data_IF_222112782145
#
_entry.id   IF_222112782145
#
_cell.length_a   1.000
_cell.length_b   1.000
_cell.length_c   1.000
_cell.angle_alpha   90.00
_cell.angle_beta   90.00
_cell.angle_gamma   90.00
#
_symmetry.space_group_name_H-M   'P 1'
#
loop_
_entity.id
_entity.type
_entity.pdbx_description
1 polymer ?
#
# COMPACT_ATOMS: atom_id res chain seq x y z
N UNK A 1 -28.10 -15.83 11.13
CA UNK A 1 -28.40 -15.57 10.48
C UNK A 1 -29.92 -16.33 10.29
N UNK A 2 -30.22 -15.21 9.86
CA UNK A 2 -32.06 -14.84 9.20
C UNK A 2 -32.52 -15.19 8.09
N UNK A 3 -33.29 -16.21 7.66
CA UNK A 3 -34.02 -16.61 6.21
C UNK A 3 -35.37 -16.13 6.54
N UNK A 4 -35.80 -14.59 5.45
CA UNK A 4 -37.30 -14.74 5.63
C UNK A 4 -37.03 -14.62 3.90
N UNK A 5 -38.40 -15.62 3.67
CA UNK A 5 -39.07 -15.72 2.23
C UNK A 5 -38.10 -16.42 1.14
N UNK A 6 -37.23 -17.50 1.82
CA UNK A 6 -36.32 -18.15 0.64
C UNK A 6 -34.73 -17.02 -0.02
N UNK A 7 -34.85 -16.02 0.50
CA UNK A 7 -34.04 -14.94 -0.02
C UNK A 7 -32.83 -14.97 1.52
N UNK A 8 -31.27 -14.86 1.53
CA UNK A 8 -30.54 -14.06 2.38
C UNK A 8 -30.67 -13.36 2.08
N UNK A 9 -31.14 -12.24 3.11
CA UNK A 9 -31.14 -11.05 3.76
C UNK A 9 -29.71 -11.03 4.05
N UNK A 10 -28.95 -10.53 3.69
CA UNK A 10 -27.80 -9.74 3.94
C UNK A 10 -27.56 -8.32 4.14
N UNK A 11 -28.37 -8.50 5.57
CA UNK A 11 -28.40 -6.96 5.80
C UNK A 11 -27.28 -6.09 6.83
N UNK A 12 -26.13 -6.96 6.64
CA UNK A 12 -24.66 -6.73 6.96
C UNK A 12 -24.16 -5.68 6.14
N UNK A 13 -24.19 -6.77 4.29
CA UNK A 13 -24.32 -6.25 3.59
C UNK A 13 -24.81 -4.87 2.99
N UNK A 14 -25.85 -4.54 3.27
CA UNK A 14 -26.81 -3.15 2.89
C UNK A 14 -26.97 -2.59 3.83
N UNK A 15 -25.93 -2.48 4.78
CA UNK A 15 -25.59 -1.41 5.77
C UNK A 15 -24.01 -1.01 5.51
N UNK A 16 -23.17 -1.73 4.86
CA UNK A 16 -21.80 -1.74 4.98
C UNK A 16 -21.24 -1.35 4.05
N UNK A 17 -21.72 -0.94 2.66
CA UNK A 17 -21.75 -0.19 1.56
C UNK A 17 -22.25 0.94 1.95
N UNK A 18 -23.22 1.51 2.02
CA UNK A 18 -23.71 3.18 2.06
C UNK A 18 -22.39 3.89 3.38
N UNK A 19 -22.04 2.45 4.41
CA UNK A 19 -20.79 3.15 5.39
C UNK A 19 -19.42 3.03 4.45
N UNK A 20 -19.08 2.46 3.51
CA UNK A 20 -17.80 2.53 3.11
C UNK A 20 -17.74 3.30 2.43
N UNK A 21 -19.15 3.83 1.25
CA UNK A 21 -18.86 4.40 0.58
C UNK A 21 -19.01 6.23 1.37
N UNK A 22 -19.01 6.41 2.36
CA UNK A 22 -19.50 7.49 3.22
C UNK A 22 -17.75 7.23 3.55
N UNK A 23 -17.20 6.24 3.88
CA UNK A 23 -16.06 6.52 4.54
C UNK A 23 -15.03 6.78 3.23
N UNK A 24 -15.43 6.79 2.11
CA UNK A 24 -14.77 6.66 0.90
C UNK A 24 -14.64 8.70 0.56
N UNK A 25 -16.17 9.11 0.65
CA UNK A 25 -16.38 10.43 0.61
C UNK A 25 -15.39 11.31 1.50
N UNK A 26 -15.58 10.92 2.55
CA UNK A 26 -14.68 11.70 3.65
C UNK A 26 -13.40 11.65 3.12
N UNK A 27 -12.56 10.55 3.41
CA UNK A 27 -11.43 10.41 2.81
C UNK A 27 -11.23 11.34 1.61
N UNK A 28 -11.89 11.31 0.41
CA UNK A 28 -11.67 11.98 -0.69
C UNK A 28 -11.76 13.50 -0.25
N UNK A 29 -12.57 14.15 0.72
CA UNK A 29 -13.24 15.55 0.95
C UNK A 29 -12.46 15.91 1.82
N UNK A 30 -11.39 15.30 2.51
CA UNK A 30 -10.80 15.72 3.94
C UNK A 30 -9.36 15.22 4.08
N UNK A 31 -9.09 14.97 2.84
CA UNK A 31 -7.66 15.01 2.36
C UNK A 31 -6.49 15.39 3.16
N UNK A 32 -6.97 16.69 4.04
CA UNK A 32 -5.51 17.60 5.15
C UNK A 32 -5.98 17.33 6.44
N UNK A 33 -7.13 15.87 6.71
CA UNK A 33 -7.19 15.64 8.14
C UNK A 33 -5.53 15.48 8.33
N UNK A 34 -4.84 15.18 9.90
CA UNK A 34 -3.87 14.43 10.14
C UNK A 34 -4.21 12.73 10.14
N UNK A 35 -2.53 12.71 9.92
CA UNK A 35 -2.89 10.96 8.62
C UNK A 35 -2.48 10.17 10.44
N UNK A 36 -2.98 10.32 11.16
CA UNK A 36 -3.49 9.45 12.09
C UNK A 36 -5.05 8.64 12.00
N UNK A 37 -5.94 9.90 11.55
CA UNK A 37 -7.16 9.53 11.26
C UNK A 37 -7.71 9.37 10.09
N UNK A 38 -6.49 9.59 8.82
CA UNK A 38 -7.05 9.03 7.05
C UNK A 38 -6.16 7.38 7.41
N UNK A 39 -5.23 7.19 8.60
CA UNK A 39 -4.82 5.54 8.79
C UNK A 39 -5.91 4.83 9.41
N UNK A 40 -6.93 5.20 10.26
CA UNK A 40 -7.89 5.01 10.63
C UNK A 40 -9.13 4.66 9.77
N UNK A 41 -9.62 5.73 9.17
CA UNK A 41 -10.41 5.75 7.93
C UNK A 41 -10.30 4.68 7.13
N UNK A 42 -8.50 4.54 6.85
CA UNK A 42 -8.35 3.47 5.80
C UNK A 42 -8.20 1.85 6.29
N UNK A 43 -7.96 1.56 7.48
CA UNK A 43 -8.59 0.71 8.09
C UNK A 43 -9.62 0.21 8.30
N UNK A 44 -10.91 1.61 8.24
CA UNK A 44 -12.16 0.76 8.76
C UNK A 44 -12.74 0.72 7.11
N UNK A 45 -12.28 1.30 5.75
CA UNK A 45 -12.61 1.33 4.67
C UNK A 45 -12.52 -0.21 4.07
N UNK A 46 -10.74 -0.74 4.74
CA UNK A 46 -10.55 -1.99 4.25
C UNK A 46 -10.98 -3.58 5.14
N UNK A 47 -11.33 -2.76 6.34
CA UNK A 47 -11.78 -3.95 6.96
C UNK A 47 -13.05 -4.04 6.56
N UNK A 48 -14.35 -3.57 6.14
CA UNK A 48 -16.07 -3.13 6.02
C UNK A 48 -15.51 -4.29 4.17
N UNK A 49 -14.51 -4.83 3.79
CA UNK A 49 -14.36 -5.58 2.84
C UNK A 49 -14.86 -7.06 2.64
N UNK A 50 -15.67 -7.62 4.16
CA UNK A 50 -16.54 -8.35 3.89
C UNK A 50 -18.34 -8.41 3.64
N UNK A 51 -18.38 -6.79 3.66
CA UNK A 51 -20.11 -6.57 3.18
C UNK A 51 -20.13 -5.95 1.97
N UNK A 52 -19.20 -5.26 1.58
CA UNK A 52 -19.18 -4.86 0.16
C UNK A 52 -18.25 -5.83 -0.83
N UNK A 53 -19.54 -6.30 -1.91
CA UNK A 53 -18.77 -7.45 -2.64
C UNK A 53 -18.95 -6.38 -3.95
N UNK A 54 -18.59 -5.72 -4.64
CA UNK A 54 -18.27 -4.67 -6.07
C UNK A 54 -19.34 -5.58 -6.95
N UNK A 55 -20.21 -5.06 -7.10
CA UNK A 55 -21.43 -5.36 -8.83
C UNK A 55 -20.58 -4.44 -10.25
N UNK A 56 -20.67 -3.60 -9.69
CA UNK A 56 -20.95 -2.43 -10.34
C UNK A 56 -19.46 -1.24 -10.58
N UNK A 57 -19.31 -0.46 -11.57
CA UNK A 57 -18.79 0.92 -11.48
C UNK A 57 -18.91 1.55 -10.77
N UNK A 58 -19.70 1.92 -9.94
CA UNK A 58 -19.34 2.79 -8.80
C UNK A 58 -19.29 2.32 -7.71
N UNK A 59 -18.93 0.82 -7.53
CA UNK A 59 -18.24 0.20 -6.16
C UNK A 59 -16.73 0.38 -6.30
N UNK A 60 -15.81 0.99 -7.76
CA UNK A 60 -14.75 1.54 -7.85
C UNK A 60 -14.33 2.78 -6.76
N UNK A 61 -15.68 3.37 -6.33
CA UNK A 61 -15.09 4.59 -5.61
C UNK A 61 -14.50 4.04 -4.33
N UNK A 62 -14.73 3.03 -3.62
CA UNK A 62 -13.70 2.60 -2.65
C UNK A 62 -12.67 2.67 -2.79
N UNK A 63 -12.21 1.43 -3.88
CA UNK A 63 -11.01 1.32 -3.92
C UNK A 63 -10.21 2.48 -4.82
N UNK A 64 -10.91 3.33 -5.29
CA UNK A 64 -9.91 4.80 -5.77
C UNK A 64 -9.75 5.96 -4.92
N UNK A 65 -10.71 5.82 -3.53
CA UNK A 65 -10.21 6.45 -2.72
C UNK A 65 -9.15 6.24 -1.87
N UNK A 66 -8.62 4.74 -1.87
CA UNK A 66 -7.61 4.21 -1.12
C UNK A 66 -5.99 4.13 -2.09
N UNK A 67 -6.52 3.93 -3.75
CA UNK A 67 -5.44 4.63 -4.49
C UNK A 67 -4.93 5.94 -4.34
N UNK A 68 -5.95 6.26 -4.22
CA UNK A 68 -5.63 8.11 -4.54
C UNK A 68 -4.73 8.42 -3.25
N UNK A 69 -4.79 7.70 -1.70
CA UNK A 69 -4.03 7.89 -0.50
C UNK A 69 -2.61 7.01 -0.88
N UNK A 70 -2.79 6.03 -1.55
CA UNK A 70 -1.48 4.66 -2.06
C UNK A 70 -0.30 5.66 -2.97
N UNK A 71 -0.91 6.72 -3.80
CA UNK A 71 -0.44 7.08 -5.13
C UNK A 71 0.12 8.82 -4.81
N UNK A 72 -0.59 9.38 -3.38
CA UNK A 72 -0.04 10.23 -3.07
C UNK A 72 1.40 10.62 -2.61
N UNK A 73 1.93 11.50 -3.28
CA UNK A 73 3.57 11.30 -2.95
C UNK A 73 3.97 12.12 -1.43
N UNK A 74 2.91 12.95 -1.22
CA UNK A 74 2.76 14.02 0.08
C UNK A 74 2.50 13.40 1.30
N UNK A 75 1.29 12.19 0.89
CA UNK A 75 1.29 11.14 2.30
C UNK A 75 2.40 11.04 3.22
N UNK A 76 2.10 10.58 4.52
CA UNK A 76 2.90 9.61 4.69
C UNK A 76 2.69 8.63 4.64
N UNK A 77 4.08 8.22 4.91
CA UNK A 77 4.01 6.65 4.45
C UNK A 77 3.38 6.04 5.23
N UNK A 78 3.30 5.71 6.57
CA UNK A 78 1.76 5.02 7.29
C UNK A 78 0.52 5.05 6.85
N UNK A 79 0.08 6.20 5.80
CA UNK A 79 -1.06 6.26 5.36
C UNK A 79 -0.76 5.58 3.96
N UNK A 80 0.12 5.76 3.34
CA UNK A 80 0.22 5.23 1.93
C UNK A 80 0.22 3.16 2.09
N UNK A 81 1.39 2.86 3.15
CA UNK A 81 1.20 1.60 3.32
C UNK A 81 -0.61 0.99 3.85
N UNK A 82 -0.91 1.84 4.72
CA UNK A 82 -1.97 1.41 5.11
C UNK A 82 -2.98 1.51 3.97
N UNK A 83 -3.13 2.78 2.98
CA UNK A 83 -3.86 2.38 2.15
C UNK A 83 -3.39 1.46 0.89
N UNK A 84 -2.48 0.71 1.14
CA UNK A 84 -1.45 -0.38 0.25
C UNK A 84 -2.38 -1.72 1.29
N UNK A 85 -2.98 -1.80 2.37
CA UNK A 85 -3.53 -3.29 2.71
C UNK A 85 -4.74 -2.83 2.98
N UNK A 86 -5.25 -1.24 2.76
CA UNK A 86 -6.73 -1.39 2.35
C UNK A 86 -7.54 -1.69 0.97
N UNK A 87 -6.49 -1.47 -0.31
CA UNK A 87 -6.91 -1.87 -1.17
C UNK A 87 -6.71 -3.78 -2.00
N UNK A 88 -5.37 -3.92 -0.91
CA UNK A 88 -5.45 -5.59 -0.93
C UNK A 88 -6.07 -6.46 -0.08
N UNK A 89 -6.97 -5.74 0.63
CA UNK A 89 -8.62 -6.31 1.58
C UNK A 89 -9.87 -5.73 0.81
N UNK A 90 -9.45 -5.54 -0.24
CA UNK A 90 -11.36 -5.64 -1.09
C UNK A 90 -11.67 -6.79 -1.53
N UNK A 91 -12.28 -7.17 -1.58
CA UNK A 91 -13.33 -8.30 -2.18
C UNK A 91 -13.59 -8.15 -4.03
N UNK A 92 -13.55 -8.66 -4.62
CA UNK A 92 -13.95 -9.05 -5.78
C UNK A 92 -13.50 -8.05 -6.75
N UNK A 93 -12.32 -7.91 -6.57
CA UNK A 93 -11.63 -6.80 -7.37
C UNK A 93 -11.59 -6.96 -9.04
N UNK A 94 -12.00 -8.52 -9.67
CA UNK A 94 -12.56 -8.85 -10.60
C UNK A 94 -13.87 -8.74 -11.00
N UNK A 95 -14.86 -8.46 -10.02
CA UNK A 95 -16.29 -7.79 -10.75
C UNK A 95 -16.02 -6.35 -10.92
N UNK A 96 -15.03 -5.96 -10.58
CA UNK A 96 -14.84 -4.52 -11.29
C UNK A 96 -14.16 -4.63 -12.88
N UNK A 97 -14.85 -4.58 -14.05
CA UNK A 97 -14.30 -4.98 -15.09
C UNK A 97 -12.92 -4.19 -15.63
N UNK A 98 -11.66 -5.21 -15.97
CA UNK A 98 -11.09 -4.09 -16.45
C UNK A 98 -9.94 -3.47 -15.36
N UNK A 99 -9.80 -4.19 -14.05
CA UNK A 99 -9.52 -4.04 -13.00
C UNK A 99 -7.80 -3.54 -13.58
N UNK A 100 -7.02 -2.23 -13.50
CA UNK A 100 -5.55 -2.24 -13.83
C UNK A 100 -4.59 -2.74 -12.38
N UNK A 101 -4.65 -3.83 -11.87
CA UNK A 101 -3.71 -4.56 -10.87
C UNK A 101 -2.67 -4.45 -11.20
N UNK A 102 -2.18 -3.91 -12.49
CA UNK A 102 -0.70 -3.57 -12.43
C UNK A 102 -0.36 -2.42 -11.81
N UNK A 103 -0.77 -1.15 -12.24
CA UNK A 103 -0.64 -0.21 -11.62
C UNK A 103 -0.87 0.16 -10.04
N UNK A 104 -1.82 -1.08 -9.44
CA UNK A 104 -1.77 -1.18 -7.73
C UNK A 104 -0.55 -2.27 -7.05
N UNK A 105 -0.05 -2.65 -8.23
CA UNK A 105 1.02 -3.68 -7.57
C UNK A 105 2.28 -2.37 -7.88
N UNK A 106 2.22 -1.54 -8.96
CA UNK A 106 3.59 -0.66 -8.80
C UNK A 106 3.74 0.33 -7.77
N UNK A 107 2.51 0.61 -7.16
CA UNK A 107 2.42 2.11 -6.14
C UNK A 107 2.73 1.06 -5.06
N UNK A 108 2.03 -0.14 -4.40
CA UNK A 108 2.61 -0.88 -3.64
C UNK A 108 4.06 -1.54 -3.54
N UNK A 109 4.58 -1.50 -4.50
CA UNK A 109 5.65 -1.58 -4.47
C UNK A 109 6.84 -0.32 -4.48
N UNK A 110 6.24 0.41 -4.75
CA UNK A 110 6.91 2.01 -4.07
C UNK A 110 6.77 2.64 -2.77
N UNK A 111 5.85 2.04 -2.30
CA UNK A 111 5.70 2.15 -0.67
C UNK A 111 6.21 0.81 -0.02
N UNK A 112 6.78 -0.42 -0.89
CA UNK A 112 7.69 -1.44 0.06
C UNK A 112 9.02 -0.55 -0.11
N UNK A 113 9.44 -0.54 -1.13
CA UNK A 113 10.46 -0.18 -1.00
C UNK A 113 10.88 1.46 -0.47
N UNK A 114 9.78 2.48 -0.03
CA UNK A 114 9.87 3.18 1.03
C UNK A 114 10.29 3.03 2.15
N UNK A 115 9.59 2.31 2.46
CA UNK A 115 8.89 1.81 4.39
C UNK A 115 10.33 0.84 4.32
N UNK A 116 10.64 0.27 3.38
CA UNK A 116 11.99 -0.59 3.23
C UNK A 116 13.41 0.64 3.71
N UNK A 117 13.52 1.11 3.05
CA UNK A 117 14.33 2.85 3.41
C UNK A 117 14.31 3.11 4.75
N UNK A 118 13.25 3.29 4.93
CA UNK A 118 12.96 3.74 6.48
C UNK A 118 13.36 2.86 7.52
N UNK A 119 13.04 1.00 7.45
CA UNK A 119 13.82 0.47 7.85
C UNK A 119 15.33 0.25 8.00
N UNK A 120 15.97 0.66 6.89
CA UNK A 120 17.66 0.31 6.76
C UNK A 120 18.04 1.77 7.16
N UNK A 121 17.65 3.26 7.17
CA UNK A 121 18.21 4.38 7.58
C UNK A 121 17.95 4.25 9.28
N UNK A 122 16.61 4.14 9.91
CA UNK A 122 16.47 3.66 11.39
C UNK A 122 17.46 3.08 12.19
N UNK A 123 17.92 1.96 11.86
CA UNK A 123 18.06 0.96 12.41
C UNK A 123 19.59 1.44 13.30
N UNK A 124 20.75 2.00 12.69
CA UNK A 124 21.62 2.34 13.01
C UNK A 124 21.56 3.54 14.10
N UNK A 125 20.70 4.56 14.44
CA UNK A 125 20.64 5.51 14.92
C UNK A 125 19.49 5.39 16.32
N UNK A 126 18.27 4.25 15.88
CA UNK A 126 16.92 4.36 16.54
C UNK A 126 16.68 3.04 16.35
N UNK A 127 16.88 1.62 16.84
CA UNK A 127 16.64 0.32 17.20
C UNK A 127 14.70 0.47 17.21
N UNK A 128 14.13 0.99 17.81
CA UNK A 128 12.81 1.04 18.13
C UNK A 128 11.36 1.44 17.01
N UNK A 129 12.62 2.95 16.49
CA UNK A 129 11.77 3.25 15.04
C UNK A 129 12.30 2.45 14.06
N UNK A 130 13.33 1.59 13.84
CA UNK A 130 13.71 0.26 13.03
C UNK A 130 12.54 -0.86 13.17
N UNK A 131 12.12 -1.09 14.45
CA UNK A 131 10.79 -2.32 14.48
C UNK A 131 9.69 -1.27 14.05
N UNK A 132 9.51 -0.19 14.22
CA UNK A 132 8.13 0.28 14.15
C UNK A 132 8.00 0.27 12.49
N UNK A 133 9.35 0.87 11.74
CA UNK A 133 9.12 0.28 10.08
C UNK A 133 9.10 -1.03 9.56
N UNK A 134 9.64 -1.44 10.51
CA UNK A 134 9.44 -3.02 10.23
C UNK A 134 7.74 -3.47 9.95
N UNK A 135 7.21 -3.10 11.11
CA UNK A 135 5.96 -3.38 11.68
C UNK A 135 4.61 -2.92 10.50
N UNK A 136 5.39 -1.59 10.39
CA UNK A 136 4.75 -1.22 8.97
C UNK A 136 4.73 -1.86 7.53
N UNK A 137 5.59 -2.31 7.47
CA UNK A 137 6.01 -3.21 6.07
C UNK A 137 5.36 -4.68 6.46
N UNK A 138 5.22 -5.01 7.58
CA UNK A 138 5.30 -6.60 7.74
C UNK A 138 3.15 -6.70 7.97
N UNK A 139 2.97 -5.84 8.28
CA UNK A 139 1.05 -5.70 8.58
C UNK A 139 0.39 -4.60 7.88
N UNK A 140 0.88 -3.99 7.11
CA UNK A 140 -0.28 -3.27 6.26
C UNK A 140 0.67 -3.53 4.51
N UNK A 141 2.24 -3.39 4.65
CA UNK A 141 2.76 -3.59 3.00
C UNK A 141 2.37 -4.81 2.65
N UNK A 142 2.80 -6.08 3.03
CA UNK A 142 2.67 -7.33 2.89
C UNK A 142 1.81 -8.10 2.57
N UNK A 143 0.44 -7.89 3.46
CA UNK A 143 -0.37 -8.34 3.69
C UNK A 143 -1.29 -8.08 2.40
N UNK A 144 -1.10 -6.56 1.50
CA UNK A 144 -1.70 -6.08 0.33
C UNK A 144 -1.72 -7.42 -0.67
N UNK A 145 -0.44 -7.63 -0.92
CA UNK A 145 0.12 -8.28 -1.64
C UNK A 145 -0.58 -9.75 -1.15
N UNK A 146 0.28 -10.47 -0.73
CA UNK A 146 0.24 -12.17 0.21
C UNK A 146 -1.15 -12.28 0.79
N UNK A 147 -1.93 -11.70 1.12
CA UNK A 147 -3.54 -11.96 2.24
C UNK A 147 -2.77 -11.90 3.72
N UNK A 148 -3.97 -11.82 4.22
CA UNK A 148 -4.32 -11.50 5.64
C UNK A 148 -4.52 -13.08 6.27
N UNK A 149 -3.85 -13.66 7.27
CA UNK A 149 -4.25 -14.88 7.76
C UNK A 149 -5.82 -14.74 7.99
N UNK A 150 -6.81 -15.36 7.96
CA UNK A 150 -8.60 -15.88 8.01
C UNK A 150 -9.03 -14.88 6.96
N UNK A 151 -8.47 -13.76 6.24
CA UNK A 151 -9.17 -13.29 5.63
C UNK A 151 -9.15 -13.98 4.46
N UNK A 152 -10.16 -14.64 3.91
CA UNK A 152 -10.17 -15.20 2.84
C UNK A 152 -9.99 -14.65 1.36
N UNK A 153 -9.39 -14.56 0.34
CA UNK A 153 -9.42 -14.06 -0.89
C UNK A 153 -8.60 -12.36 -0.87
N UNK A 154 -8.00 -12.15 0.16
CA UNK A 154 -7.12 -11.14 1.03
C UNK A 154 -6.19 -11.33 -0.34
N UNK A 155 -5.48 -9.86 -0.36
CA UNK A 155 -4.19 -9.73 -0.99
C UNK A 155 -4.29 -9.72 -2.87
N UNK A 156 -3.60 -8.88 -3.44
CA UNK A 156 -3.64 -9.22 -4.96
C UNK A 156 -3.24 -10.91 -5.41
N UNK A 157 -2.17 -11.27 -4.88
CA UNK A 157 -1.74 -12.87 -5.32
C UNK A 157 -3.24 -13.59 -5.32
N UNK A 158 -3.97 -13.36 -4.22
CA UNK A 158 -4.79 -14.33 -4.01
C UNK A 158 -6.17 -14.00 -5.34
N UNK A 159 -6.45 -12.99 -5.48
CA UNK A 159 -7.01 -12.70 -7.06
C UNK A 159 -6.93 -13.87 -8.08
N UNK A 160 -8.28 -14.62 -8.59
CA UNK A 160 -7.76 -15.48 -9.69
C UNK A 160 -7.24 -14.71 -11.24
N UNK A 161 -6.96 -15.53 -11.51
CA UNK A 161 -6.28 -14.48 -13.23
C UNK A 161 -5.31 -13.59 -13.24
N UNK A 162 -4.62 -13.56 -11.90
CA UNK A 162 -3.67 -12.32 -11.70
C UNK A 162 -2.86 -12.18 -12.59
N UNK A 163 -2.05 -11.02 -12.67
CA UNK A 163 -1.56 -10.49 -13.84
C UNK A 163 -0.20 -11.43 -13.61
N UNK A 164 0.93 -11.57 -13.96
CA UNK A 164 2.50 -11.77 -13.95
C UNK A 164 2.91 -10.70 -13.14
N UNK A 165 3.02 -9.20 -13.63
CA UNK A 165 3.62 -8.10 -12.63
C UNK A 165 3.31 -8.11 -10.89
N UNK A 166 1.66 -8.79 -10.98
CA UNK A 166 1.72 -8.46 -9.27
C UNK A 166 2.59 -9.86 -8.93
N UNK A 167 2.67 -11.09 -9.20
CA UNK A 167 3.62 -11.53 -9.17
C UNK A 167 5.11 -11.23 -8.71
N UNK A 168 5.43 -10.88 -9.60
CA UNK A 168 7.04 -10.09 -9.81
C UNK A 168 7.38 -8.79 -8.56
N UNK A 169 6.52 -8.10 -8.59
CA UNK A 169 6.37 -7.23 -7.59
C UNK A 169 6.30 -8.03 -6.11
N UNK A 170 5.36 -9.23 -5.98
CA UNK A 170 5.48 -9.66 -4.40
C UNK A 170 6.74 -10.19 -4.37
N UNK A 171 7.65 -11.18 -5.12
CA UNK A 171 8.84 -11.81 -5.26
C UNK A 171 10.08 -10.69 -4.93
N UNK A 172 9.65 -9.52 -4.97
CA UNK A 172 11.01 -9.15 -4.62
C UNK A 172 10.29 -8.21 -3.46
N UNK A 173 9.31 -7.90 -3.17
CA UNK A 173 8.84 -7.26 -1.76
C UNK A 173 9.20 -8.63 -0.94
N UNK A 174 8.63 -9.30 -0.42
CA UNK A 174 9.17 -10.67 0.26
C UNK A 174 10.47 -10.80 0.60
N UNK A 175 11.48 -10.90 -0.04
CA UNK A 175 12.82 -10.61 0.55
C UNK A 175 12.91 -9.51 1.53
N UNK A 176 12.22 -8.09 0.67
CA UNK A 176 12.93 -6.45 2.19
C UNK A 176 11.83 -7.21 3.07
N UNK A 177 10.61 -7.72 3.39
CA UNK A 177 9.56 -8.48 4.82
C UNK A 177 10.80 -8.95 5.77
N UNK A 178 11.23 -9.84 4.73
CA UNK A 178 12.48 -10.68 5.49
C UNK A 178 13.28 -9.99 5.89
N UNK A 179 14.05 -9.30 5.06
CA UNK A 179 15.42 -8.49 5.65
C UNK A 179 15.24 -7.58 6.84
N UNK A 180 14.17 -7.27 6.77
CA UNK A 180 13.74 -6.11 8.05
C UNK A 180 13.64 -6.84 8.70
N UNK A 181 12.82 -8.04 9.26
CA UNK A 181 12.32 -9.00 10.29
C UNK A 181 13.82 -9.37 10.46
N UNK A 182 14.60 -9.92 9.61
CA UNK A 182 15.75 -10.85 10.14
C UNK A 182 16.93 -9.41 10.93
N UNK A 183 16.73 -7.91 10.34
CA UNK A 183 17.67 -7.03 11.28
C UNK A 183 17.04 -6.50 12.43
N UNK A 184 15.71 -6.76 12.73
CA UNK A 184 15.05 -6.97 13.91
C UNK A 184 15.60 -7.33 14.84
N UNK A 185 16.14 -8.74 14.63
CA UNK A 185 16.32 -9.87 15.13
C UNK A 185 17.83 -9.89 15.29
N UNK A 186 19.14 -9.18 14.78
CA UNK A 186 20.24 -9.38 14.14
C UNK A 186 20.71 -8.95 15.48
N UNK A 187 22.04 -9.90 16.19
CA UNK A 187 23.18 -9.37 16.58
C UNK A 187 23.83 -8.49 16.34
N UNK A 188 24.41 -7.61 17.29
CA UNK A 188 24.63 -6.35 17.00
C UNK A 188 26.13 -6.35 15.83
N UNK A 189 26.83 -7.33 16.18
CA UNK A 189 27.63 -7.94 15.16
C UNK A 189 27.60 -7.91 13.38
N UNK A 190 26.23 -8.16 13.43
CA UNK A 190 25.46 -9.16 11.90
C UNK A 190 24.62 -7.75 11.10
N UNK A 191 24.31 -6.73 12.08
CA UNK A 191 23.26 -5.29 11.75
C UNK A 191 24.03 -4.23 10.38
N UNK A 192 24.97 -4.24 10.41
CA UNK A 192 25.60 -3.32 9.56
C UNK A 192 24.96 -4.40 7.82
N UNK A 193 25.67 -5.72 8.10
CA UNK A 193 25.81 -6.14 7.00
C UNK A 193 23.89 -6.64 6.65
N UNK A 194 23.46 -6.68 7.47
CA UNK A 194 22.30 -6.90 7.01
C UNK A 194 21.18 -5.61 6.84
N UNK A 195 21.76 -4.74 7.44
CA UNK A 195 21.45 -3.45 6.46
C UNK A 195 21.65 -3.01 4.89
N UNK A 196 22.95 -3.23 4.92
CA UNK A 196 23.56 -3.19 3.46
C UNK A 196 22.19 -4.50 2.51
N UNK A 197 22.33 -5.47 2.91
CA UNK A 197 21.56 -6.60 2.40
C UNK A 197 20.30 -5.96 2.24
N UNK A 198 19.64 -5.22 3.13
CA UNK A 198 18.27 -5.05 3.19
C UNK A 198 18.50 -3.68 1.92
N UNK A 199 18.83 -2.65 2.21
CA UNK A 199 19.29 -1.90 1.02
C UNK A 199 19.88 -1.70 -0.17
N UNK A 200 20.15 -3.08 -0.84
CA UNK A 200 20.09 -3.70 -1.72
C UNK A 200 18.91 -4.00 -2.15
N UNK A 201 17.99 -5.14 -1.88
CA UNK A 201 16.76 -5.20 -1.62
C UNK A 201 16.66 -4.40 -2.08
N UNK A 202 15.87 -3.49 -1.42
CA UNK A 202 15.00 -2.12 -1.98
C UNK A 202 15.41 -2.07 -3.23
N UNK A 203 17.02 -1.27 -2.88
CA UNK A 203 17.28 -0.67 -4.36
C UNK A 203 16.69 -1.94 -5.76
N UNK A 204 17.09 -3.42 -5.83
CA UNK A 204 16.28 -3.81 -6.39
C UNK A 204 15.08 -3.71 -6.90
N UNK A 205 13.99 -3.79 -6.24
CA UNK A 205 12.44 -3.01 -6.07
C UNK A 205 12.42 -1.90 -7.04
N UNK A 206 13.41 -0.72 -6.42
CA UNK A 206 13.10 0.45 -7.30
C UNK A 206 13.31 0.15 -8.60
N UNK A 207 14.80 -0.85 -9.14
CA UNK A 207 15.04 -0.72 -10.49
C UNK A 207 14.49 -1.34 -11.35
N UNK A 208 13.57 -2.49 -10.54
CA UNK A 208 12.61 -3.25 -11.40
C UNK A 208 11.11 -2.41 -11.74
N UNK A 209 10.59 -1.48 -10.39
CA UNK A 209 9.90 -0.93 -10.66
C UNK A 209 9.74 0.14 -12.08
N UNK A 210 11.09 0.65 -11.80
CA UNK A 210 11.53 2.46 -12.84
C UNK A 210 11.63 1.47 -14.25
N UNK A 211 11.84 0.57 -14.56
CA UNK A 211 13.01 -0.48 -15.69
C UNK A 211 10.87 -0.69 -16.44
N UNK A 212 10.06 -1.28 -15.31
CA UNK A 212 8.39 -1.73 -15.69
C UNK A 212 7.50 -0.72 -15.33
N UNK A 213 7.26 0.35 -15.32
CA UNK A 213 6.07 1.31 -15.61
C UNK A 213 4.77 0.85 -15.95
N UNK A 214 3.83 0.81 -14.82
CA UNK A 214 3.05 0.73 -15.89
C UNK A 214 1.79 1.05 -17.13
N UNK A 215 2.03 0.34 -18.11
CA UNK A 215 1.08 1.11 -19.22
C UNK A 215 0.27 2.08 -19.63
N UNK A 216 -0.93 1.45 -18.91
CA UNK A 216 -2.04 2.20 -18.70
C UNK A 216 -2.28 2.56 -17.05
N UNK A 217 -2.73 4.10 -16.69
CA UNK A 217 -2.20 4.89 -15.47
C UNK A 217 -3.91 5.23 -15.05
N UNK A 218 -5.06 4.52 -15.51
CA UNK A 218 -5.94 4.77 -15.23
C UNK A 218 -6.20 3.10 -14.35
N UNK A 219 -7.01 3.42 -13.19
CA UNK A 219 -7.49 2.04 -12.24
C UNK A 219 -8.54 1.80 -12.95
N UNK A 220 -9.61 2.05 -13.74
CA UNK A 220 -10.21 1.71 -14.32
C UNK A 220 -10.57 2.34 -16.25
N UNK A 221 -11.05 1.76 -16.94
CA UNK A 221 -11.50 2.10 -17.75
C UNK A 221 -11.87 3.48 -18.17
N UNK A 222 -11.53 5.08 -18.94
CA UNK A 222 -11.93 6.05 -18.71
C UNK A 222 -12.09 6.71 -16.84
N UNK A 223 -11.84 6.01 -16.04
CA UNK A 223 -11.67 6.60 -14.72
C UNK A 223 -10.37 7.93 -14.70
N UNK A 224 -10.06 7.70 -13.00
CA UNK A 224 -9.07 8.93 -12.97
C UNK A 224 -7.41 8.42 -13.25
N UNK A 225 -6.49 9.15 -13.50
CA UNK A 225 -5.03 8.78 -14.02
C UNK A 225 -4.35 8.74 -12.94
N UNK A 226 -3.48 8.17 -12.81
CA UNK A 226 -2.79 7.74 -11.25
C UNK A 226 -1.48 7.91 -11.80
N UNK A 227 -0.43 9.02 -11.05
CA UNK A 227 0.79 9.37 -11.13
C UNK A 227 1.89 8.30 -11.09
N UNK A 228 2.29 7.42 -12.14
CA UNK A 228 3.50 6.42 -12.05
C UNK A 228 5.01 7.25 -11.86
N UNK A 229 5.48 8.02 -10.60
CA UNK A 229 6.47 8.25 -10.61
C UNK A 229 7.87 7.72 -10.83
N UNK A 230 8.42 9.04 -12.17
CA UNK A 230 9.68 8.28 -12.52
C UNK A 230 10.84 8.39 -11.46
N UNK A 231 11.68 7.41 -11.38
CA UNK A 231 12.30 7.19 -9.98
C UNK A 231 13.49 8.75 -9.11
N UNK A 232 13.49 8.62 -8.32
CA UNK A 232 13.96 9.56 -7.57
C UNK A 232 14.06 10.89 -7.81
N UNK A 233 13.69 11.62 -8.05
CA UNK A 233 14.48 13.50 -8.12
C UNK A 233 15.36 13.42 -6.41
N UNK A 234 16.22 13.52 -6.95
CA UNK A 234 17.12 13.45 -5.58
C UNK A 234 17.09 15.04 -5.26
N UNK A 235 16.82 14.71 -3.78
CA UNK A 235 16.16 15.82 -3.00
C UNK A 235 17.27 16.85 -3.13
N UNK A 236 17.14 17.92 -4.19
CA UNK A 236 17.94 19.66 -3.44
C UNK A 236 17.49 19.92 -2.29
N UNK A 237 17.97 19.21 -1.32
CA UNK A 237 18.19 19.98 0.00
C UNK A 237 19.12 19.90 0.47
N UNK A 238 20.21 20.85 -0.08
CA UNK A 238 21.34 21.00 0.24
C UNK A 238 22.24 21.83 -0.87
N UNK A 239 21.61 22.91 -1.12
CA UNK A 239 22.32 23.83 -1.57
C UNK A 239 21.64 25.34 -1.03
N UNK A 240 21.71 26.23 -0.70
CA UNK A 240 21.81 27.64 0.18
C UNK A 240 21.51 27.14 1.66
N UNK A 241 22.13 27.21 3.07
CA UNK A 241 22.89 28.71 3.07
C UNK A 241 24.30 28.68 3.36
N UNK A 242 25.72 28.40 2.72
CA UNK A 242 26.95 28.99 3.07
C UNK A 242 26.82 30.31 2.31
N UNK A 243 26.36 31.11 3.16
CA UNK A 243 26.47 33.23 2.57
C UNK A 243 27.02 33.74 4.21
N UNK A 244 28.51 33.47 3.36
CA UNK A 244 29.78 34.51 3.98
C UNK A 244 29.59 35.12 5.48
N UNK A 245 30.75 34.48 6.08
CA UNK A 245 31.56 35.40 7.03
C UNK A 245 32.50 35.81 6.21
N UNK A 246 33.04 38.09 6.36
CA UNK A 246 34.03 38.61 5.68
C UNK A 246 33.41 39.75 5.17
N UNK A 247 33.84 40.76 5.24
CA UNK A 247 34.80 41.37 6.66
C UNK A 247 34.41 42.64 6.91
#
# INVERSE_FOLDING_TARGET
NLVQNGQRTDELGARAIPAAEALADFLEKERKMPWPVQVRALEALGAMRLAAVPATRDEAKMVSAAVDHLTDPQAKAEVRAQAAWAVGMLRDLQGITKFNFPLVAYHVGEVAADVGDQVAKAYPTNRYLGEYWTGVLLYQVYPSLFGQPGAHDSGMLNVPNRPSFVKQVADLVQPIAKGALDLTRAPTGQQRQLEKELSDRVAQLRTFLEKNPPRDRHLIPGGDEYPVMKGPVASEAGQEAQVTGGQ
#
